data_IF_069657578811
#
_entry.id   IF_069657578811
#
_cell.length_a   1.000
_cell.length_b   1.000
_cell.length_c   1.000
_cell.angle_alpha   90.00
_cell.angle_beta   90.00
_cell.angle_gamma   90.00
#
_symmetry.space_group_name_H-M   'P 1'
#
loop_
_entity.id
_entity.type
_entity.pdbx_description
1 polymer ?
#
# COMPACT_ATOMS: atom_id res chain seq x y z
N UNK A 1 56.60 23.65 9.15
CA UNK A 1 55.94 23.38 7.71
C UNK A 1 54.67 22.33 8.41
N UNK A 2 53.83 23.23 7.86
CA UNK A 2 52.55 22.54 7.70
C UNK A 2 52.74 21.25 6.94
N UNK A 3 52.29 19.89 7.41
CA UNK A 3 52.02 18.97 6.57
C UNK A 3 51.23 18.68 5.15
N UNK A 4 51.67 17.91 4.08
CA UNK A 4 51.15 18.16 3.18
C UNK A 4 49.66 17.45 3.30
N UNK A 5 48.68 18.10 2.38
CA UNK A 5 47.19 17.79 2.80
C UNK A 5 47.19 16.21 1.99
N UNK A 6 46.05 16.02 2.28
CA UNK A 6 45.80 14.81 2.29
C UNK A 6 44.80 14.39 0.83
N UNK A 7 45.50 13.53 0.08
CA UNK A 7 44.38 13.11 -1.29
C UNK A 7 43.52 11.89 -1.30
N UNK A 8 42.54 12.13 -1.34
CA UNK A 8 41.92 10.42 -1.64
C UNK A 8 42.35 9.92 -3.33
N UNK A 9 43.01 9.03 -2.97
CA UNK A 9 44.17 7.64 -4.22
C UNK A 9 43.39 7.03 -4.65
N UNK A 10 41.79 6.07 -4.00
CA UNK A 10 41.02 5.63 -4.88
C UNK A 10 39.97 5.37 -3.44
N UNK A 11 39.14 5.21 -4.27
CA UNK A 11 37.46 4.74 -3.82
C UNK A 11 36.55 3.45 -4.21
N UNK A 12 36.16 2.22 -3.23
CA UNK A 12 36.13 1.23 -4.18
C UNK A 12 34.69 0.81 -3.27
N UNK A 13 33.83 0.50 -4.52
CA UNK A 13 32.28 -0.25 -3.64
C UNK A 13 32.33 -1.16 -4.01
N UNK A 14 32.42 -2.09 -2.73
CA UNK A 14 32.16 -3.76 -2.70
C UNK A 14 33.61 -4.28 -3.31
N UNK A 15 34.52 -3.52 -3.21
CA UNK A 15 35.57 -4.22 -3.52
C UNK A 15 36.37 -3.90 -5.26
N UNK A 16 35.50 -2.98 -5.69
CA UNK A 16 35.46 -2.71 -7.01
C UNK A 16 35.84 -1.21 -7.14
N UNK A 17 37.11 -0.69 -8.10
CA UNK A 17 37.56 0.82 -7.76
C UNK A 17 36.30 1.21 -9.24
N UNK A 18 36.34 2.65 -8.47
CA UNK A 18 35.32 3.69 -8.77
C UNK A 18 35.94 4.36 -9.64
N UNK A 19 36.09 4.96 -10.75
CA UNK A 19 36.02 5.96 -11.71
C UNK A 19 35.56 6.51 -12.13
N UNK A 20 35.23 8.13 -13.61
CA UNK A 20 34.38 8.83 -13.58
C UNK A 20 33.29 7.95 -15.06
N UNK A 21 33.55 6.91 -15.17
CA UNK A 21 32.35 6.06 -15.83
C UNK A 21 32.16 5.13 -15.14
N UNK A 22 32.46 4.31 -14.12
CA UNK A 22 31.90 3.57 -13.17
C UNK A 22 30.07 3.73 -12.70
N UNK A 23 29.45 3.04 -13.18
CA UNK A 23 27.85 2.96 -12.41
C UNK A 23 27.90 2.11 -12.44
N UNK A 24 27.33 1.88 -11.16
CA UNK A 24 26.94 0.64 -10.23
C UNK A 24 25.01 1.01 -10.08
N UNK A 25 24.74 -0.65 -9.94
CA UNK A 25 23.45 -0.49 -9.74
C UNK A 25 22.59 0.77 -10.21
N UNK A 26 22.97 1.13 -11.66
CA UNK A 26 21.81 2.11 -12.36
C UNK A 26 22.31 3.94 -11.84
N UNK A 27 23.52 3.87 -11.15
CA UNK A 27 24.13 5.41 -10.36
C UNK A 27 25.32 5.46 -11.10
N UNK A 28 25.51 6.38 -11.58
CA UNK A 28 27.09 6.87 -11.45
C UNK A 28 27.48 7.50 -10.23
N UNK A 29 28.74 7.40 -9.97
CA UNK A 29 29.54 6.95 -8.48
C UNK A 29 29.86 8.62 -8.88
N UNK A 30 30.73 8.82 -9.17
CA UNK A 30 31.13 10.45 -9.64
C UNK A 30 30.98 10.72 -10.91
N UNK A 31 31.17 12.37 -11.16
CA UNK A 31 31.23 12.53 -12.44
C UNK A 31 33.19 13.20 -12.90
N UNK A 32 33.40 13.32 -11.75
CA UNK A 32 34.79 13.73 -11.78
C UNK A 32 35.84 12.72 -11.46
N UNK A 33 37.62 12.72 -11.28
CA UNK A 33 38.42 11.66 -11.24
C UNK A 33 38.07 11.52 -9.69
N UNK A 34 38.01 10.42 -8.60
CA UNK A 34 38.31 10.37 -7.49
C UNK A 34 39.27 11.23 -6.75
N UNK A 35 40.23 11.35 -6.87
CA UNK A 35 41.03 12.21 -6.40
C UNK A 35 40.86 14.07 -6.19
N UNK A 36 39.70 14.62 -7.28
CA UNK A 36 39.37 15.57 -7.24
C UNK A 36 37.74 15.58 -7.02
N UNK A 37 37.37 14.07 -6.59
CA UNK A 37 35.70 14.39 -5.92
C UNK A 37 35.82 14.41 -4.15
N UNK A 38 34.77 15.31 -3.91
CA UNK A 38 34.22 15.36 -2.72
C UNK A 38 33.24 14.42 -2.14
N UNK A 39 32.69 14.60 -3.48
CA UNK A 39 30.80 13.92 -3.17
C UNK A 39 31.17 12.19 -4.19
N UNK A 40 30.50 11.63 -3.98
CA UNK A 40 29.86 10.29 -4.71
C UNK A 40 28.84 9.73 -4.02
N UNK A 41 27.70 9.46 -5.04
CA UNK A 41 26.11 8.77 -4.65
C UNK A 41 26.15 7.31 -5.07
N UNK A 42 25.64 6.65 -4.33
CA UNK A 42 25.90 4.96 -4.26
C UNK A 42 24.28 5.19 -4.25
N UNK A 43 24.03 3.71 -4.88
CA UNK A 43 22.74 2.73 -4.95
C UNK A 43 22.65 2.18 -3.45
N UNK A 44 21.20 2.43 -3.13
CA UNK A 44 20.98 1.34 -2.13
C UNK A 44 21.37 0.43 -2.03
N UNK A 45 21.79 -0.67 -3.00
CA UNK A 45 22.32 -1.90 -3.10
C UNK A 45 23.77 -2.38 -2.53
N UNK A 46 24.28 -0.50 -2.45
CA UNK A 46 25.86 -0.69 -2.15
C UNK A 46 26.33 -0.18 -0.52
N UNK A 47 26.42 -1.33 0.15
CA UNK A 47 26.33 -1.14 1.43
C UNK A 47 28.27 -1.33 2.54
N UNK A 48 29.03 -1.23 0.94
CA UNK A 48 30.34 -1.55 1.70
C UNK A 48 31.48 -0.54 0.51
N UNK A 49 31.69 0.41 1.53
CA UNK A 49 33.02 1.70 0.58
C UNK A 49 34.72 1.46 1.53
N UNK A 50 35.21 1.53 0.67
CA UNK A 50 36.55 1.48 0.83
C UNK A 50 37.42 2.72 0.19
N UNK A 51 37.72 3.80 1.18
CA UNK A 51 38.21 4.74 0.69
C UNK A 51 39.84 4.69 1.18
N UNK A 52 40.97 4.99 0.29
CA UNK A 52 41.99 4.90 0.08
C UNK A 52 43.05 6.56 0.48
N UNK A 53 43.81 6.98 1.16
CA UNK A 53 44.18 8.27 1.01
C UNK A 53 45.51 8.24 0.90
N UNK A 54 46.55 9.13 0.50
CA UNK A 54 47.77 9.42 0.62
C UNK A 54 48.58 10.78 0.90
N UNK A 55 49.05 11.12 1.97
CA UNK A 55 49.76 12.42 2.30
C UNK A 55 50.57 12.62 1.36
N UNK A 56 51.12 12.28 0.12
CA UNK A 56 52.19 12.42 -1.15
C UNK A 56 53.33 12.86 -0.72
N UNK A 57 53.85 12.43 1.11
CA UNK A 57 55.12 13.04 1.23
C UNK A 57 56.19 11.49 1.52
N UNK A 58 56.85 11.22 1.18
CA UNK A 58 57.97 9.77 0.49
C UNK A 58 58.81 9.86 1.14
N UNK A 59 58.91 10.60 2.46
CA UNK A 59 60.30 10.90 3.25
C UNK A 59 59.96 9.01 4.77
N UNK A 60 58.98 9.27 4.64
CA UNK A 60 58.45 8.05 5.75
C UNK A 60 57.22 7.93 6.24
N UNK A 61 56.85 6.44 5.26
CA UNK A 61 55.01 6.09 5.23
C UNK A 61 55.01 5.04 6.13
N UNK A 62 55.91 4.80 6.63
CA UNK A 62 55.89 3.93 8.08
C UNK A 62 55.41 4.81 9.28
N UNK A 63 55.70 5.90 9.39
CA UNK A 63 55.37 6.54 10.61
C UNK A 63 53.82 7.22 10.56
N UNK A 64 53.32 7.18 9.41
CA UNK A 64 52.19 8.25 9.88
C UNK A 64 50.87 7.27 10.08
N UNK A 65 50.28 7.60 11.17
CA UNK A 65 48.96 6.89 11.50
C UNK A 65 47.48 7.72 10.99
N UNK A 66 46.81 7.45 10.25
CA UNK A 66 45.57 7.62 9.54
C UNK A 66 44.43 7.69 10.75
N UNK A 67 43.42 8.67 10.77
CA UNK A 67 42.21 8.71 11.76
C UNK A 67 41.45 9.17 10.67
N UNK A 68 39.67 8.94 11.09
CA UNK A 68 38.97 8.65 10.09
C UNK A 68 38.11 9.13 11.08
N UNK A 69 36.56 9.98 10.66
CA UNK A 69 35.57 9.77 11.54
C UNK A 69 33.80 10.15 10.56
N UNK A 70 33.03 9.64 11.33
CA UNK A 70 31.66 9.77 10.11
C UNK A 70 31.10 10.03 11.07
N UNK A 71 29.78 11.42 10.39
CA UNK A 71 29.25 12.46 10.63
C UNK A 71 29.56 12.82 12.16
N UNK A 72 30.71 13.34 12.44
CA UNK A 72 31.00 14.30 13.66
C UNK A 72 31.55 13.26 14.63
N UNK A 73 31.09 12.08 14.69
CA UNK A 73 31.65 10.85 15.58
C UNK A 73 32.62 10.87 16.55
N UNK A 74 33.20 9.90 17.09
CA UNK A 74 34.72 9.30 17.93
C UNK A 74 35.60 9.44 16.57
N UNK A 75 37.14 10.36 16.45
CA UNK A 75 37.75 10.01 15.88
C UNK A 75 38.48 7.90 15.99
N UNK A 76 38.75 7.37 14.96
CA UNK A 76 38.95 5.88 14.32
C UNK A 76 40.59 5.86 13.98
N UNK A 77 41.38 5.61 14.66
CA UNK A 77 42.72 5.19 14.48
C UNK A 77 42.93 4.07 13.51
N UNK A 78 43.79 4.23 12.83
CA UNK A 78 44.00 3.00 12.36
C UNK A 78 45.86 2.58 12.71
N UNK A 79 45.68 1.49 12.15
CA UNK A 79 47.38 0.88 12.58
C UNK A 79 48.67 2.02 11.64
N UNK A 80 49.32 1.69 11.67
CA UNK A 80 50.46 2.72 11.64
C UNK A 80 51.14 2.47 9.94
N UNK A 81 50.99 2.77 8.74
CA UNK A 81 51.11 2.96 7.85
C UNK A 81 49.68 2.02 7.04
N UNK A 82 48.72 1.96 7.67
CA UNK A 82 47.57 1.55 7.16
C UNK A 82 46.56 2.48 6.85
N UNK A 83 46.89 3.02 5.16
CA UNK A 83 45.68 4.14 4.72
C UNK A 83 44.14 4.06 4.29
N UNK A 84 43.56 2.98 4.29
CA UNK A 84 42.45 2.40 3.82
C UNK A 84 41.68 2.22 5.33
N UNK A 85 40.27 2.27 5.10
CA UNK A 85 39.44 2.21 5.87
C UNK A 85 38.49 1.64 5.07
N UNK A 86 37.36 0.83 5.60
CA UNK A 86 36.23 0.08 5.10
C UNK A 86 35.57 0.49 6.04
N UNK A 87 33.96 1.11 5.24
CA UNK A 87 32.77 1.35 5.86
C UNK A 87 32.02 0.14 5.32
N UNK A 88 31.13 -0.59 6.09
CA UNK A 88 30.13 -1.54 5.95
C UNK A 88 29.13 -1.81 6.49
N UNK A 89 27.92 -2.06 5.92
CA UNK A 89 26.68 -2.03 6.58
C UNK A 89 25.80 -0.63 6.39
N UNK A 90 26.68 -0.03 5.72
CA UNK A 90 25.84 1.32 5.22
C UNK A 90 24.68 1.55 4.80
N UNK A 91 23.28 1.92 5.75
CA UNK A 91 22.23 2.67 5.29
C UNK A 91 21.93 3.42 4.32
N UNK A 92 20.71 3.65 3.36
CA UNK A 92 20.49 5.20 2.55
C UNK A 92 20.67 6.28 3.72
N UNK A 93 21.46 7.28 3.06
CA UNK A 93 20.99 8.35 3.81
C UNK A 93 23.04 9.52 3.38
N UNK A 94 23.41 10.50 4.09
CA UNK A 94 24.50 11.09 4.07
C UNK A 94 25.43 10.70 4.68
N UNK A 95 26.51 10.50 4.47
CA UNK A 95 27.86 10.05 5.51
C UNK A 95 28.73 11.22 4.98
N UNK A 96 29.02 12.10 5.98
CA UNK A 96 30.07 13.03 6.06
C UNK A 96 31.76 12.41 6.75
N UNK A 97 32.41 11.96 5.78
CA UNK A 97 33.63 11.48 6.18
C UNK A 97 34.97 12.51 6.37
N UNK A 98 35.22 12.63 7.68
CA UNK A 98 36.06 13.22 8.00
C UNK A 98 37.54 12.70 8.21
N UNK A 99 38.97 13.16 7.43
CA UNK A 99 39.86 12.12 7.33
C UNK A 99 41.30 13.18 7.87
N UNK A 100 41.91 12.49 8.62
CA UNK A 100 43.39 13.30 8.92
C UNK A 100 44.35 12.41 9.36
N UNK A 101 45.76 12.73 8.88
CA UNK A 101 46.85 11.99 9.55
C UNK A 101 47.75 12.53 10.33
N UNK A 102 48.28 12.16 11.02
CA UNK A 102 49.10 12.51 12.14
C UNK A 102 50.55 11.47 11.98
N UNK A 103 51.83 12.82 11.71
CA UNK A 103 53.01 12.26 11.48
C UNK A 103 53.64 12.59 12.42
N UNK A 104 54.34 12.58 13.62
CA UNK A 104 54.76 12.62 15.09
C UNK A 104 53.74 13.21 15.73
N UNK A 105 53.80 14.81 15.88
CA UNK A 105 53.27 15.45 16.93
C UNK A 105 51.96 16.44 15.85
N UNK A 106 52.23 16.68 14.75
CA UNK A 106 51.31 17.38 13.71
C UNK A 106 49.93 16.37 13.46
N UNK A 107 49.26 17.20 12.91
CA UNK A 107 47.88 16.63 12.13
C UNK A 107 48.16 17.40 10.88
N UNK A 108 47.40 16.73 9.43
CA UNK A 108 47.50 17.36 8.55
C UNK A 108 45.87 18.41 8.25
N UNK A 109 45.63 19.20 7.22
CA UNK A 109 44.25 19.28 7.03
C UNK A 109 43.20 18.25 7.29
N UNK A 110 41.94 18.60 7.63
CA UNK A 110 41.12 17.46 7.69
C UNK A 110 40.68 17.79 6.00
N UNK A 111 40.89 16.20 5.09
CA UNK A 111 39.82 15.95 4.26
C UNK A 111 38.13 15.21 4.62
N UNK A 112 37.35 16.35 4.01
CA UNK A 112 36.06 15.48 3.95
C UNK A 112 35.86 15.17 2.45
N UNK A 113 35.13 13.62 2.77
CA UNK A 113 34.51 13.23 1.70
C UNK A 113 32.89 13.03 2.05
N UNK A 114 31.85 13.25 1.60
CA UNK A 114 30.66 13.14 1.44
C UNK A 114 30.08 11.92 0.41
N UNK A 115 29.31 10.88 0.98
CA UNK A 115 28.83 9.54 0.45
C UNK A 115 27.46 10.11 0.77
N UNK A 116 26.44 9.95 -0.61
CA UNK A 116 25.25 9.85 -0.30
C UNK A 116 25.03 8.68 -0.71
N UNK A 117 23.86 7.70 0.15
CA UNK A 117 23.27 7.00 -0.43
C UNK A 117 21.70 6.72 -0.93
N UNK A 118 21.39 6.56 -1.90
CA UNK A 118 19.80 7.04 -2.41
C UNK A 118 19.24 5.79 -1.90
N UNK A 119 18.09 6.32 -1.48
CA UNK A 119 16.78 5.48 -0.92
C UNK A 119 16.35 4.67 -1.79
N UNK A 120 15.70 3.54 -1.37
CA UNK A 120 15.01 2.67 -2.36
C UNK A 120 13.59 3.19 -2.62
N UNK A 121 13.04 3.05 -3.96
CA UNK A 121 12.18 3.99 -4.75
C UNK A 121 10.68 3.75 -3.63
N UNK A 122 10.84 2.37 -3.37
CA UNK A 122 9.63 2.22 -2.71
C UNK A 122 9.29 2.72 -1.14
N UNK A 123 10.41 3.37 -0.71
CA UNK A 123 10.68 3.93 0.40
C UNK A 123 10.29 5.28 0.45
N UNK A 124 9.70 5.98 -0.78
CA UNK A 124 9.95 7.14 -0.88
C UNK A 124 8.44 7.80 -0.23
N UNK A 125 8.34 9.29 -0.19
CA UNK A 125 7.06 9.80 0.08
C UNK A 125 6.08 9.44 -1.08
N UNK A 126 6.50 9.66 -2.28
CA UNK A 126 5.34 9.55 -3.30
C UNK A 126 4.96 7.66 -3.28
N UNK A 127 5.86 6.77 -3.24
CA UNK A 127 5.46 5.80 -2.79
C UNK A 127 4.61 4.99 -1.85
N UNK A 128 4.32 6.10 -0.97
CA UNK A 128 3.78 5.90 0.57
C UNK A 128 1.72 6.67 0.32
N UNK A 129 2.29 7.11 -0.68
CA UNK A 129 1.32 7.90 -1.41
C UNK A 129 0.35 6.99 -2.28
N UNK A 130 0.86 6.27 -3.36
CA UNK A 130 0.35 5.16 -3.90
C UNK A 130 -0.36 4.47 -3.13
N UNK A 131 0.44 3.81 -2.06
CA UNK A 131 0.07 2.70 -1.50
C UNK A 131 -1.09 2.92 -0.80
N UNK A 132 -1.29 4.17 -0.16
CA UNK A 132 -2.57 4.51 0.59
C UNK A 132 -3.57 4.75 -0.13
N UNK A 133 -3.29 5.66 -1.64
CA UNK A 133 -4.18 5.79 -2.38
C UNK A 133 -4.57 4.16 -3.45
N UNK A 134 -4.01 2.87 -3.23
CA UNK A 134 -4.33 1.93 -3.68
C UNK A 134 -5.46 1.01 -2.88
N UNK A 135 -5.03 1.14 -1.32
CA UNK A 135 -5.36 1.26 -0.10
C UNK A 135 -7.09 1.49 -0.01
N UNK A 136 -6.91 2.78 -0.20
CA UNK A 136 -8.37 3.58 0.01
C UNK A 136 -9.46 3.05 -1.44
N UNK A 137 -8.99 2.66 -2.39
CA UNK A 137 -9.75 2.16 -3.74
C UNK A 137 -10.09 0.75 -3.22
N UNK A 138 -9.04 0.25 -2.77
CA UNK A 138 -9.47 -1.50 -2.16
C UNK A 138 -10.89 -1.23 -1.40
N UNK A 139 -10.56 -0.76 -0.38
CA UNK A 139 -11.78 0.01 0.61
C UNK A 139 -13.39 0.08 0.58
N UNK A 140 -13.30 1.21 -0.58
CA UNK A 140 -14.24 1.53 -1.00
C UNK A 140 -15.27 0.53 -2.55
N UNK A 141 -14.11 -0.11 -3.02
CA UNK A 141 -14.90 -1.42 -3.56
C UNK A 141 -15.24 -2.42 -2.76
N UNK A 142 -14.61 -2.90 -1.69
CA UNK A 142 -15.04 -3.70 -1.33
C UNK A 142 -16.22 -3.47 0.39
N UNK A 143 -16.56 -1.94 0.31
CA UNK A 143 -17.89 -1.17 0.82
C UNK A 143 -18.90 -1.65 -0.48
N UNK A 144 -18.47 -0.94 -1.54
CA UNK A 144 -19.51 -1.06 -2.59
C UNK A 144 -20.14 -2.70 -2.50
N UNK A 145 -19.58 -3.39 -2.83
CA UNK A 145 -19.49 -4.78 -3.35
C UNK A 145 -20.27 -5.33 -1.90
N UNK A 146 -20.27 -5.34 -0.56
CA UNK A 146 -20.92 -5.49 0.63
C UNK A 146 -22.36 -4.79 0.37
N UNK A 147 -22.07 -3.40 0.38
CA UNK A 147 -23.84 -2.64 0.33
C UNK A 147 -24.80 -3.38 -0.72
N UNK A 148 -24.28 -3.61 -1.87
CA UNK A 148 -24.84 -4.42 -3.10
C UNK A 148 -25.24 -5.76 -2.50
N UNK A 149 -24.37 -6.34 -2.14
CA UNK A 149 -25.13 -7.75 -2.04
C UNK A 149 -25.98 -8.00 -0.44
N UNK A 150 -25.92 -6.70 0.16
CA UNK A 150 -26.79 -6.87 1.42
C UNK A 150 -28.62 -6.31 0.99
N UNK A 151 -28.27 -5.36 0.05
CA UNK A 151 -29.51 -4.99 -0.86
C UNK A 151 -30.44 -6.11 -1.63
N UNK A 152 -29.41 -6.83 -2.20
CA UNK A 152 -30.06 -7.77 -3.28
C UNK A 152 -30.45 -9.09 -1.95
N UNK A 153 -30.03 -9.47 -1.13
CA UNK A 153 -30.41 -10.13 -0.01
C UNK A 153 -31.84 -9.54 0.40
N UNK A 154 -31.78 -8.53 0.97
CA UNK A 154 -32.95 -7.62 1.77
C UNK A 154 -33.98 -7.88 0.56
N UNK A 155 -33.85 -7.31 -0.79
CA UNK A 155 -35.27 -7.80 -1.76
C UNK A 155 -35.56 -9.01 -1.82
N UNK A 156 -34.77 -9.61 -2.13
CA UNK A 156 -35.17 -11.30 -1.94
C UNK A 156 -35.79 -11.61 -0.81
N UNK A 157 -35.13 -11.34 0.06
CA UNK A 157 -36.52 -11.76 1.42
C UNK A 157 -37.69 -11.62 1.82
N UNK A 158 -37.68 -9.95 1.18
CA UNK A 158 -39.30 -9.19 0.90
C UNK A 158 -39.92 -10.14 0.36
N UNK A 159 -39.29 -10.29 -0.72
CA UNK A 159 -39.80 -11.01 -2.41
C UNK A 159 -39.94 -12.68 -1.62
N UNK A 160 -39.69 -13.67 -1.19
CA UNK A 160 -39.89 -14.69 -0.73
C UNK A 160 -41.30 -14.70 0.39
N UNK A 161 -40.92 -13.62 1.43
CA UNK A 161 -42.30 -12.96 2.06
C UNK A 161 -43.36 -12.81 1.43
N UNK A 162 -43.50 -12.29 0.56
CA UNK A 162 -44.69 -11.69 0.09
C UNK A 162 -45.14 -12.77 -1.19
N UNK A 163 -44.52 -13.54 -1.49
CA UNK A 163 -45.04 -14.93 -2.23
C UNK A 163 -45.75 -15.63 -0.99
N UNK A 164 -45.23 -15.82 -0.03
CA UNK A 164 -45.40 -17.16 0.93
C UNK A 164 -46.71 -16.55 1.36
N UNK A 165 -47.03 -15.36 1.53
CA UNK A 165 -47.81 -14.90 2.07
C UNK A 165 -49.00 -14.46 1.36
N UNK A 166 -48.82 -14.52 0.01
CA UNK A 166 -50.16 -14.62 -1.22
C UNK A 166 -50.80 -16.09 -1.10
N UNK A 167 -49.63 -17.28 -1.02
CA UNK A 167 -50.22 -18.41 -1.32
C UNK A 167 -51.31 -18.38 0.17
N UNK A 168 -50.52 -18.21 1.18
CA UNK A 168 -51.13 -18.73 2.21
C UNK A 168 -52.46 -18.04 2.47
N UNK A 169 -52.98 -16.76 2.16
CA UNK A 169 -53.88 -15.98 2.25
C UNK A 169 -55.09 -16.56 0.31
N UNK A 170 -54.49 -17.12 -0.29
CA UNK A 170 -55.59 -17.59 -1.25
C UNK A 170 -56.12 -19.29 -1.21
N UNK A 171 -55.33 -19.51 -0.28
CA UNK A 171 -55.96 -21.11 0.29
C UNK A 171 -57.12 -20.80 1.12
N UNK A 172 -56.89 -20.13 2.28
CA UNK A 172 -58.51 -19.66 3.15
C UNK A 172 -59.24 -19.50 2.51
N UNK A 173 -58.81 -18.76 1.37
CA UNK A 173 -60.08 -17.48 1.14
C UNK A 173 -60.80 -18.32 -0.16
N UNK A 174 -59.98 -19.30 -1.18
CA UNK A 174 -60.47 -20.51 -1.79
C UNK A 174 -61.52 -21.35 -1.08
N UNK A 175 -60.84 -21.55 -0.13
CA UNK A 175 -61.96 -22.60 0.90
C UNK A 175 -63.20 -21.36 1.88
N UNK A 176 -63.20 -20.73 1.41
CA UNK A 176 -64.13 -19.48 1.99
C UNK A 176 -65.09 -19.55 0.59
N UNK A 177 -64.86 -18.85 -0.65
CA UNK A 177 -65.73 -19.01 -2.07
C UNK A 177 -66.50 -20.15 -1.67
N UNK A 178 -66.07 -21.62 -2.00
CA UNK A 178 -66.56 -22.61 -2.55
C UNK A 178 -67.76 -22.89 -1.70
N UNK A 179 -68.14 -23.14 -0.50
CA UNK A 179 -69.17 -22.90 0.27
C UNK A 179 -70.08 -22.14 0.12
N UNK A 180 -69.72 -20.76 0.00
CA UNK A 180 -70.21 -19.45 -0.57
C UNK A 180 -70.91 -19.94 -1.37
N UNK A 181 -70.36 -20.35 -2.65
CA UNK A 181 -70.95 -20.88 -4.25
C UNK A 181 -72.66 -21.40 -3.71
N UNK A 182 -71.76 -22.33 -3.02
CA UNK A 182 -73.21 -23.35 -2.55
C UNK A 182 -74.37 -23.04 -1.75
N UNK A 183 -73.99 -21.92 -1.16
CA UNK A 183 -74.96 -21.55 -0.07
C UNK A 183 -76.10 -20.52 -0.63
N UNK A 184 -75.53 -19.88 -1.57
CA UNK A 184 -76.00 -19.04 -2.65
C UNK A 184 -77.23 -19.49 -3.69
N UNK A 185 -76.48 -20.78 -3.96
CA UNK A 185 -77.12 -22.03 -4.79
C UNK A 185 -78.92 -22.36 -4.23
N UNK A 186 -78.67 -22.59 -2.70
CA UNK A 186 -79.15 -23.27 -1.67
C UNK A 186 -80.60 -22.42 -1.18
N UNK A 187 -80.14 -21.49 -1.22
CA UNK A 187 -81.17 -20.15 -0.50
C UNK A 187 -82.22 -19.85 -1.27
N UNK A 188 -81.70 -19.72 -2.37
CA UNK A 188 -82.94 -19.18 -3.21
C UNK A 188 -83.44 -17.57 -3.74
N UNK A 189 -84.46 -17.44 -4.02
CA UNK A 189 -85.51 -16.45 -3.53
C UNK A 189 -86.19 -15.87 -2.46
N UNK A 190 -86.06 -16.99 -1.86
CA UNK A 190 -86.95 -17.45 0.04
C UNK A 190 -86.38 -16.03 0.43
N UNK A 191 -84.91 -15.71 0.86
CA UNK A 191 -85.18 -14.35 1.67
C UNK A 191 -83.64 -13.68 0.81
N UNK A 192 -83.95 -12.72 1.01
CA UNK A 192 -82.96 -11.65 -0.15
C UNK A 192 -82.04 -11.22 0.78
N UNK A 193 -82.51 -11.13 1.85
CA UNK A 193 -81.24 -10.17 2.83
C UNK A 193 -80.13 -11.51 2.91
N UNK A 194 -80.40 -12.67 3.36
CA UNK A 194 -79.35 -13.52 2.84
C UNK A 194 -78.85 -13.23 1.77
N UNK A 195 -79.06 -13.34 0.76
CA UNK A 195 -78.63 -13.46 -0.77
C UNK A 195 -77.90 -12.23 -1.01
N UNK A 196 -78.23 -11.09 -0.45
CA UNK A 196 -77.55 -9.58 -0.17
C UNK A 196 -75.93 -9.98 0.33
N UNK A 197 -76.09 -10.56 1.85
CA UNK A 197 -75.02 -10.48 2.25
C UNK A 197 -74.11 -11.53 2.02
N UNK A 198 -74.38 -12.66 1.13
CA UNK A 198 -73.54 -13.77 0.20
C UNK A 198 -72.75 -13.06 -0.46
N UNK A 199 -73.67 -11.90 -1.47
CA UNK A 199 -72.59 -11.37 -2.44
C UNK A 199 -72.16 -10.26 -2.46
N UNK A 200 -72.05 -10.08 -0.92
CA UNK A 200 -71.11 -8.57 -0.46
C UNK A 200 -70.07 -9.64 0.15
N UNK A 201 -69.55 -10.78 0.69
CA UNK A 201 -68.65 -11.92 0.92
C UNK A 201 -68.05 -12.18 -0.29
N UNK A 202 -68.77 -12.57 -1.03
CA UNK A 202 -68.43 -13.08 -2.43
C UNK A 202 -67.48 -11.81 -3.26
N UNK A 203 -68.39 -11.14 -3.14
CA UNK A 203 -67.45 -9.52 -4.06
C UNK A 203 -66.30 -9.07 -3.60
N UNK A 204 -65.96 -9.12 -2.09
CA UNK A 204 -64.84 -9.07 -0.76
C UNK A 204 -63.92 -9.67 -0.78
N UNK A 205 -64.39 -11.19 -1.24
CA UNK A 205 -63.21 -12.43 -1.22
C UNK A 205 -62.49 -12.18 -2.62
N UNK A 206 -63.12 -12.40 -3.90
CA UNK A 206 -63.18 -11.60 -5.23
C UNK A 206 -61.90 -10.72 -5.38
N UNK A 207 -62.25 -9.66 -4.39
CA UNK A 207 -61.28 -8.23 -4.37
C UNK A 207 -60.17 -8.63 -3.54
N UNK A 208 -60.19 -9.39 -2.98
CA UNK A 208 -59.20 -9.71 -1.98
C UNK A 208 -58.35 -10.71 -2.99
N UNK A 209 -59.16 -11.94 -3.80
CA UNK A 209 -57.41 -12.43 -4.79
C UNK A 209 -57.46 -11.98 -5.72
N UNK A 210 -58.16 -10.72 -6.33
CA UNK A 210 -57.37 -9.95 -7.14
C UNK A 210 -56.48 -9.35 -6.66
N UNK A 211 -56.56 -8.68 -5.73
CA UNK A 211 -55.37 -8.07 -5.11
C UNK A 211 -53.89 -8.43 -4.84
N UNK A 212 -54.33 -9.68 -4.56
CA UNK A 212 -53.36 -10.88 -3.85
C UNK A 212 -52.58 -11.29 -5.37
N UNK A 213 -53.83 -11.35 -6.37
CA UNK A 213 -52.91 -11.66 -8.01
C UNK A 213 -52.09 -10.53 -8.15
N UNK A 214 -52.45 -9.18 -8.21
CA UNK A 214 -51.63 -7.73 -8.69
C UNK A 214 -50.40 -7.86 -7.64
N UNK A 215 -50.36 -8.76 -6.70
CA UNK A 215 -49.26 -8.14 -5.81
C UNK A 215 -47.92 -9.36 -6.29
N UNK A 216 -48.74 -10.30 -6.85
CA UNK A 216 -47.69 -11.51 -7.95
C UNK A 216 -47.43 -11.02 -9.17
N UNK A 217 -48.11 -10.63 -10.00
CA UNK A 217 -47.85 -9.47 -11.59
C UNK A 217 -47.12 -8.40 -11.26
N UNK A 218 -47.16 -7.71 -10.31
CA UNK A 218 -45.14 -6.51 -10.28
C UNK A 218 -44.48 -7.26 -10.43
N UNK A 219 -44.35 -8.72 -10.00
CA UNK A 219 -42.89 -9.43 -9.67
C UNK A 219 -42.38 -9.75 -10.88
N UNK A 220 -43.03 -10.31 -12.17
CA UNK A 220 -43.29 -10.00 -13.71
C UNK A 220 -42.44 -9.21 -14.44
N UNK A 221 -42.49 -7.68 -13.92
CA UNK A 221 -42.35 -6.48 -14.10
C UNK A 221 -40.71 -5.93 -14.26
N UNK A 222 -40.48 -6.65 -12.36
CA UNK A 222 -38.73 -6.43 -12.15
C UNK A 222 -37.80 -7.50 -12.52
N UNK A 223 -38.09 -8.57 -13.37
CA UNK A 223 -37.11 -9.35 -13.59
C UNK A 223 -36.67 -9.20 -14.96
N UNK A 224 -37.16 -8.05 -15.58
CA UNK A 224 -36.73 -7.84 -17.04
C UNK A 224 -35.56 -6.69 -16.87
#
# INVERSE_FOLDING_TARGET
PSLAPLQLTAFLVSGQGVNTRTVLNGVRITEVPVSQSDHFTLSYLDHTITLCFSQMNFDNPMNVTYEYRVNGGEWIRNSAGVNDFTLSHLQPGTYRIEVRAQQGNEYTPEKVVVVTIRAPWYRTTLAYIIYFTILLILGVYVFLAYRRHTHEQLNEDKMKFLINATHDIRSPLTLIMSPLANLKRHIGDENPDALRDIDTIDRNAKRILNLVNQILDVRKIDKQ
#
